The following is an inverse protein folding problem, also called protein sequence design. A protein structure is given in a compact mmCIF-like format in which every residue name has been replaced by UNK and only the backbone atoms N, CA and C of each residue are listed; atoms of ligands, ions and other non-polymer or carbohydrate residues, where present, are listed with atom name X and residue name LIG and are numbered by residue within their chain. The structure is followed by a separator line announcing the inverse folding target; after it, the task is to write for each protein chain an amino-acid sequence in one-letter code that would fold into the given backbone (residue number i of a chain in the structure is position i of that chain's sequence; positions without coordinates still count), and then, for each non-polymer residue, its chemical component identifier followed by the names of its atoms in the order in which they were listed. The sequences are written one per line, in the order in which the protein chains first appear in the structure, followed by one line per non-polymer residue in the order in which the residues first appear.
data_IF_643260960601
#
_entry.id   IF_643260960601
#
_cell.length_a   1.000
_cell.length_b   1.000
_cell.length_c   1.000
_cell.angle_alpha   90.00
_cell.angle_beta   90.00
_cell.angle_gamma   90.00
#
_symmetry.space_group_name_H-M   'P 1'
#
loop_
_entity.id
_entity.type
_entity.pdbx_description
1 polymer ?
#
# COMPACT_ATOMS: atom_id res chain seq x y z
N UNK A 1 0.28 -42.31 2.56
CA UNK A 1 1.48 -41.27 1.58
C UNK A 1 1.34 -40.22 1.96
N UNK A 2 1.72 -39.62 2.89
CA UNK A 2 1.31 -38.11 3.03
C UNK A 2 2.77 -37.51 2.81
N UNK A 3 2.65 -36.90 1.88
CA UNK A 3 4.21 -36.54 1.35
C UNK A 3 4.13 -34.82 1.43
N UNK A 4 5.22 -34.81 2.09
CA UNK A 4 6.11 -33.44 2.21
C UNK A 4 5.74 -32.26 3.43
N UNK A 5 6.75 -32.55 4.30
CA UNK A 5 6.53 -31.26 5.61
C UNK A 5 6.12 -29.77 5.20
N UNK A 6 6.20 -28.79 5.98
CA UNK A 6 6.22 -27.45 5.94
C UNK A 6 6.81 -27.23 4.36
N UNK A 7 6.56 -26.53 3.53
CA UNK A 7 7.20 -26.45 2.72
C UNK A 7 8.18 -25.26 3.02
N UNK A 8 9.61 -25.62 3.04
CA UNK A 8 10.88 -24.88 3.28
C UNK A 8 10.51 -23.40 2.73
N UNK A 9 10.37 -22.26 2.82
CA UNK A 9 10.48 -21.25 2.66
C UNK A 9 12.30 -20.96 2.24
N UNK A 10 12.24 -20.81 1.50
CA UNK A 10 13.67 -20.55 1.09
C UNK A 10 14.24 -19.57 -0.35
N UNK A 11 14.04 -18.36 0.29
CA UNK A 11 14.70 -17.29 -0.27
C UNK A 11 14.86 -16.19 0.77
N UNK A 12 15.97 -15.24 0.22
CA UNK A 12 16.41 -14.68 0.90
C UNK A 12 15.29 -13.59 1.27
N UNK A 13 15.51 -12.01 1.85
CA UNK A 13 14.29 -11.13 2.04
C UNK A 13 14.35 -10.82 0.43
N UNK A 14 13.48 -10.15 0.34
CA UNK A 14 13.33 -9.31 -0.99
C UNK A 14 13.00 -10.33 -2.30
N UNK A 15 12.57 -11.59 -1.92
CA UNK A 15 12.32 -12.50 -2.94
C UNK A 15 10.71 -12.92 -2.44
N UNK A 16 9.86 -13.74 -3.35
CA UNK A 16 9.20 -14.13 -3.05
C UNK A 16 8.45 -14.92 -2.14
N UNK A 17 7.61 -14.44 -0.89
CA UNK A 17 7.03 -15.91 -0.46
C UNK A 17 6.35 -16.76 -0.65
N UNK A 18 5.02 -16.60 -1.45
CA UNK A 18 3.73 -16.51 -1.73
C UNK A 18 2.97 -16.81 -1.13
N UNK A 19 3.22 -16.45 0.10
CA UNK A 19 2.03 -16.79 1.40
C UNK A 19 2.65 -16.06 2.80
N UNK A 20 1.80 -15.57 3.71
CA UNK A 20 1.98 -14.93 4.86
C UNK A 20 3.35 -15.86 6.06
N UNK A 21 4.47 -15.39 5.89
CA UNK A 21 5.49 -15.85 6.90
C UNK A 21 5.36 -15.40 8.14
N UNK A 22 6.43 -15.89 8.95
CA UNK A 22 6.55 -15.01 10.42
C UNK A 22 7.46 -14.13 10.69
N UNK A 23 8.13 -14.61 9.23
CA UNK A 23 9.57 -13.38 9.37
C UNK A 23 8.74 -11.86 8.45
N UNK A 24 7.58 -12.03 8.30
CA UNK A 24 7.04 -10.72 7.72
C UNK A 24 6.37 -10.25 9.00
N UNK A 25 7.08 -9.00 9.52
CA UNK A 25 6.68 -7.94 10.46
C UNK A 25 5.65 -6.94 9.75
N UNK A 26 4.55 -7.48 10.45
CA UNK A 26 3.55 -6.19 9.83
C UNK A 26 3.83 -4.78 10.85
N UNK A 27 3.77 -3.22 9.86
CA UNK A 27 3.66 -2.65 10.70
C UNK A 27 2.65 -1.52 10.60
N UNK A 28 1.98 -1.35 8.90
CA UNK A 28 1.04 -0.99 8.54
C UNK A 28 -0.40 -1.41 7.61
N UNK A 29 -1.78 -1.74 7.86
CA UNK A 29 -2.50 -2.35 7.04
C UNK A 29 -3.81 -1.98 6.90
N UNK A 30 -4.78 -2.30 6.03
CA UNK A 30 -6.14 -2.44 5.63
C UNK A 30 -6.52 -3.01 5.09
N UNK A 31 -7.52 -3.33 5.50
CA UNK A 31 -8.95 -4.60 4.50
C UNK A 31 -8.22 -5.88 4.08
N UNK A 32 -7.03 -6.17 5.09
CA UNK A 32 -5.96 -7.75 4.35
C UNK A 32 -5.14 -7.22 3.92
N UNK A 33 -4.39 -6.07 3.63
CA UNK A 33 -3.34 -5.32 2.94
C UNK A 33 -2.46 -5.02 4.01
N UNK A 34 -1.10 -5.57 4.14
CA UNK A 34 -0.06 -5.03 4.92
C UNK A 34 1.30 -5.09 4.16
N UNK A 35 1.72 -3.76 4.78
CA UNK A 35 3.17 -3.45 4.49
C UNK A 35 3.82 -3.87 5.96
N UNK A 36 4.96 -4.66 5.33
CA UNK A 36 5.49 -5.90 6.29
C UNK A 36 6.85 -5.46 6.17
N UNK A 37 7.80 -5.35 7.04
CA UNK A 37 8.90 -5.57 7.24
C UNK A 37 9.61 -7.00 7.03
N UNK A 38 10.40 -7.45 6.17
CA UNK A 38 10.89 -8.13 5.37
C UNK A 38 12.30 -8.78 6.57
N UNK A 39 12.35 -9.60 7.62
CA UNK A 39 13.39 -10.02 8.53
C UNK A 39 13.98 -11.34 8.16
N UNK A 40 13.78 -11.77 6.80
CA UNK A 40 14.68 -12.49 6.28
C UNK A 40 16.05 -13.01 5.94
N UNK A 41 16.84 -13.28 6.40
CA UNK A 41 18.51 -13.30 5.79
C UNK A 41 18.69 -12.62 4.34
N UNK A 42 19.86 -12.04 3.98
CA UNK A 42 20.32 -11.82 2.49
C UNK A 42 20.18 -10.24 2.70
N UNK A 43 21.14 -9.75 1.53
CA UNK A 43 20.99 -8.61 1.28
C UNK A 43 19.51 -7.46 0.96
N UNK A 44 18.92 -8.07 1.34
CA UNK A 44 17.11 -7.31 1.68
C UNK A 44 16.82 -7.31 2.49
N UNK A 45 17.75 -7.74 3.69
CA UNK A 45 17.29 -7.79 5.19
C UNK A 45 16.54 -6.65 5.10
N UNK A 46 15.42 -6.64 5.99
CA UNK A 46 14.81 -5.21 6.21
C UNK A 46 14.27 -4.43 5.49
N UNK A 47 14.17 -4.90 4.42
CA UNK A 47 13.30 -4.20 3.22
C UNK A 47 11.81 -4.11 3.44
N UNK A 48 10.84 -3.53 2.99
CA UNK A 48 9.38 -3.13 3.31
C UNK A 48 9.03 -3.85 1.76
N UNK A 49 8.32 -4.68 1.87
CA UNK A 49 7.91 -5.65 1.18
C UNK A 49 5.85 -5.39 1.41
N UNK A 50 5.03 -5.58 0.45
CA UNK A 50 3.53 -4.90 0.20
C UNK A 50 3.06 -6.71 0.48
N UNK A 51 1.84 -7.06 1.09
CA UNK A 51 1.23 -7.88 1.02
C UNK A 51 0.10 -8.14 1.55
N UNK A 52 -0.59 -8.93 0.24
CA UNK A 52 -2.08 -8.99 -0.18
C UNK A 52 -2.73 -10.13 0.00
N UNK A 53 -3.69 -9.98 0.66
CA UNK A 53 -4.98 -11.23 0.59
C UNK A 53 -4.92 -12.15 -0.39
N UNK A 54 -4.49 -11.09 -1.61
CA UNK A 54 -4.90 -12.25 -2.87
C UNK A 54 -4.05 -12.57 -3.64
N UNK A 55 -2.92 -11.53 -4.03
CA UNK A 55 -1.70 -11.44 -4.62
C UNK A 55 -0.49 -12.24 -3.41
N UNK A 56 -0.37 -12.12 -2.48
CA UNK A 56 0.40 -12.67 -1.48
C UNK A 56 1.48 -11.61 -1.16
N UNK A 57 3.20 -11.78 -1.55
CA UNK A 57 3.83 -10.68 -1.76
C UNK A 57 4.49 -10.66 -3.72
N UNK A 58 3.15 -11.04 -4.20
CA UNK A 58 3.82 -10.85 -5.76
C UNK A 58 4.34 -9.64 -6.05
N UNK A 59 4.19 -8.82 -5.69
CA UNK A 59 4.98 -7.31 -6.10
C UNK A 59 6.39 -7.35 -5.86
N UNK A 60 6.82 -7.70 -4.94
CA UNK A 60 8.11 -7.98 -4.47
C UNK A 60 8.18 -6.92 -3.65
N UNK A 61 9.57 -6.71 -3.23
CA UNK A 61 9.79 -5.23 -2.28
C UNK A 61 9.54 -4.05 -3.04
N UNK A 62 9.08 -3.03 -2.02
CA UNK A 62 8.44 -1.80 -2.10
C UNK A 62 9.59 -0.43 -2.01
N UNK A 63 10.07 -1.11 -1.22
CA UNK A 63 11.25 -0.37 -0.45
C UNK A 63 12.22 -1.12 0.23
N UNK A 64 13.41 -0.53 -0.31
CA UNK A 64 14.79 -1.55 0.37
C UNK A 64 14.90 -1.20 1.97
N UNK A 65 14.25 -0.60 2.38
CA UNK A 65 14.04 -0.59 3.97
C UNK A 65 13.15 0.37 4.42
N UNK A 66 12.81 0.50 5.74
CA UNK A 66 11.66 1.51 6.25
C UNK A 66 12.51 2.95 6.29
N UNK A 67 13.57 3.22 6.17
CA UNK A 67 14.44 4.70 6.18
C UNK A 67 13.87 5.22 4.84
N UNK A 68 14.20 4.31 3.83
CA UNK A 68 13.92 4.73 2.46
C UNK A 68 12.52 5.05 1.80
N UNK A 69 11.29 4.35 2.85
CA UNK A 69 10.07 4.54 3.00
C UNK A 69 9.82 5.94 3.13
N UNK A 70 9.99 6.18 4.20
CA UNK A 70 9.70 7.44 5.14
C UNK A 70 10.46 8.29 4.48
N UNK A 71 11.51 8.30 3.82
CA UNK A 71 12.33 9.26 3.22
C UNK A 71 11.66 9.85 2.10
N UNK A 72 10.96 8.79 1.29
CA UNK A 72 9.98 8.69 0.37
C UNK A 72 8.76 9.23 0.32
N UNK A 73 7.73 9.14 1.58
CA UNK A 73 6.74 9.30 1.65
C UNK A 73 6.96 11.10 2.42
N UNK A 74 8.07 11.54 3.24
CA UNK A 74 8.43 12.76 3.06
C UNK A 74 9.01 13.44 2.07
N UNK A 75 9.51 13.29 1.17
CA UNK A 75 9.79 14.06 -0.05
C UNK A 75 8.70 13.96 -0.83
N UNK A 76 7.32 13.15 -0.80
CA UNK A 76 5.80 13.18 -1.34
C UNK A 76 5.46 14.19 -0.45
N UNK A 77 5.54 14.50 0.46
CA UNK A 77 4.50 15.48 1.25
C UNK A 77 4.97 16.90 1.41
N UNK A 78 6.37 16.85 0.91
CA UNK A 78 6.80 18.02 0.75
C UNK A 78 7.10 18.90 -0.57
N UNK A 79 7.47 17.81 -1.37
CA UNK A 79 7.21 18.10 -2.45
C UNK A 79 6.31 18.03 -3.55
N UNK A 80 4.96 17.66 -3.02
CA UNK A 80 3.71 17.30 -3.75
C UNK A 80 3.75 16.35 -4.69
N UNK A 81 5.11 15.40 -5.36
CA UNK A 81 4.84 14.03 -6.11
C UNK A 81 3.91 13.01 -5.49
N UNK A 82 4.17 12.18 -6.58
CA UNK A 82 3.58 10.98 -5.77
C UNK A 82 3.92 10.03 -5.04
N UNK A 83 3.66 9.42 -3.89
CA UNK A 83 3.94 8.40 -3.13
C UNK A 83 4.18 7.16 -3.96
N UNK A 84 4.93 6.39 -3.66
CA UNK A 84 4.61 4.74 -4.11
C UNK A 84 3.98 4.32 -5.15
N UNK A 85 5.15 5.10 -6.28
CA UNK A 85 4.17 5.19 -7.45
C UNK A 85 3.11 5.26 -8.25
N UNK A 86 1.81 6.17 -7.73
CA UNK A 86 0.87 6.94 -7.69
C UNK A 86 0.33 7.47 -6.78
N UNK A 87 0.41 7.48 -5.53
CA UNK A 87 -0.84 7.77 -4.68
C UNK A 87 -0.40 9.17 -4.10
N UNK A 88 -1.63 10.26 -4.70
CA UNK A 88 -1.18 11.63 -3.92
C UNK A 88 -1.55 11.64 -2.83
N UNK A 89 -1.01 12.78 -2.01
CA UNK A 89 -1.90 12.94 -0.67
C UNK A 89 -2.53 14.43 -1.19
N UNK A 90 -4.25 14.58 -0.01
CA UNK A 90 -4.42 15.03 -0.04
C UNK A 90 -4.65 15.54 1.87
N UNK A 91 -5.68 16.53 2.06
CA UNK A 91 -6.22 16.66 3.21
C UNK A 91 -7.45 16.72 3.33
N UNK A 92 -8.46 16.21 3.82
CA UNK A 92 -9.73 16.34 4.33
C UNK A 92 -10.27 16.61 5.72
N UNK A 93 -10.67 17.09 6.40
CA UNK A 93 -10.82 17.44 7.59
C UNK A 93 -9.94 17.02 8.31
N UNK A 94 -8.24 18.04 8.57
CA UNK A 94 -7.24 17.95 8.88
C UNK A 94 -6.79 16.16 9.42
N UNK A 95 -7.42 15.22 8.20
CA UNK A 95 -6.46 13.72 8.26
C UNK A 95 -5.96 13.83 6.59
N UNK A 96 -4.83 13.00 6.48
CA UNK A 96 -4.09 12.88 5.09
C UNK A 96 -5.41 11.56 4.34
N UNK A 97 -5.75 12.01 3.41
CA UNK A 97 -6.36 11.06 2.20
C UNK A 97 -5.13 11.29 1.23
N UNK A 98 -5.52 9.15 0.66
CA UNK A 98 -4.63 9.29 -0.35
C UNK A 98 -5.38 8.85 -1.55
N UNK A 99 -5.10 9.43 -3.25
CA UNK A 99 -5.86 9.66 -3.95
C UNK A 99 -5.11 8.80 -4.88
N UNK A 100 -5.65 7.92 -6.10
CA UNK A 100 -4.77 7.35 -6.96
C UNK A 100 -4.60 7.97 -8.23
N UNK A 101 -5.08 9.32 -8.57
CA UNK A 101 -4.57 10.18 -9.57
C UNK A 101 -5.15 11.48 -9.10
N UNK A 102 -4.51 12.70 -9.20
CA UNK A 102 -4.81 13.95 -9.22
C UNK A 102 -6.32 14.63 -9.50
N UNK A 103 -6.97 14.30 -9.91
CA UNK A 103 -7.74 14.28 -10.83
C UNK A 103 -9.23 13.68 -9.94
N UNK A 104 -9.25 12.49 -9.20
CA UNK A 104 -9.89 11.53 -8.20
C UNK A 104 -10.92 12.31 -7.24
N UNK A 105 -10.56 13.78 -6.63
CA UNK A 105 -11.42 14.34 -6.28
C UNK A 105 -12.19 15.49 -6.75
N UNK A 106 -11.94 15.87 -8.19
CA UNK A 106 -12.75 16.58 -9.12
C UNK A 106 -13.94 15.65 -9.56
N UNK A 107 -13.43 14.08 -9.83
CA UNK A 107 -14.28 13.20 -10.45
C UNK A 107 -15.79 13.23 -9.39
N UNK A 108 -15.26 12.67 -8.43
CA UNK A 108 -16.02 12.44 -6.98
C UNK A 108 -16.98 13.54 -7.32
N UNK A 109 -16.12 14.69 -7.46
CA UNK A 109 -17.72 16.20 -7.09
C UNK A 109 -18.17 16.09 -8.12
N UNK A 110 -18.03 16.13 -9.42
CA UNK A 110 -18.56 16.08 -10.92
C UNK A 110 -19.80 15.09 -10.90
N UNK A 111 -19.46 13.73 -9.72
CA UNK A 111 -20.05 12.81 -9.99
C UNK A 111 -21.56 13.28 -8.80
N UNK A 112 -21.00 13.98 -7.61
CA UNK A 112 -21.76 14.05 -6.53
C UNK A 112 -22.84 15.17 -7.03
N UNK A 113 -22.70 15.74 -8.12
CA UNK A 113 -23.14 17.31 -8.60
C UNK A 113 -24.18 16.68 -9.31
N UNK A 114 -23.85 15.95 -10.39
CA UNK A 114 -24.75 14.91 -10.96
C UNK A 114 -25.81 14.65 -10.40
N UNK A 115 -25.65 14.02 -9.33
CA UNK A 115 -26.51 12.87 -8.37
C UNK A 115 -27.59 13.62 -7.78
N UNK A 116 -27.26 14.53 -7.38
CA UNK A 116 -28.09 15.40 -6.46
C UNK A 116 -29.91 15.78 -7.82
N UNK A 117 -30.89 15.49 -6.95
CA UNK A 117 -32.00 15.93 -7.72
C UNK A 117 -32.81 17.53 -7.36
N UNK A 118 -32.54 17.66 -8.87
CA UNK A 118 -33.10 19.41 -8.98
C UNK A 118 -34.13 19.58 -8.33
N UNK A 119 -34.19 20.35 -7.09
CA UNK A 119 -34.70 21.08 -6.31
C UNK A 119 -35.86 21.41 -7.08
N UNK A 120 -37.15 21.08 -7.04
CA UNK A 120 -38.23 21.07 -7.06
C UNK A 120 -38.84 22.55 -6.54
N UNK A 121 -38.57 22.97 -7.51
CA UNK A 121 -39.20 24.99 -7.11
C UNK A 121 -40.33 24.93 -7.05
N UNK A 122 -40.92 25.02 -5.37
CA UNK A 122 -42.62 24.98 -5.53
C UNK A 122 -42.86 26.47 -5.63
N UNK A 123 -43.74 27.05 -6.02
CA UNK A 123 -44.58 28.63 -6.72
C UNK A 123 -44.70 28.68 -5.29
#
# INVERSE_FOLDING_TARGET
MYGDGPVDAPAGAGFQADTFIPAFVPFAGMDGNFLCVDTRPGPMHGCVTEFDKSGADEPGPRWVSISAMLTDLADSLTTSQAFDDGWYWTTDNGALEWEPDRTWGLRQLAASQLSRPATESSN
#
